data_IF_643526898854
#
_entry.id   IF_643526898854
#
_cell.length_a   1.000
_cell.length_b   1.000
_cell.length_c   1.000
_cell.angle_alpha   90.00
_cell.angle_beta   90.00
_cell.angle_gamma   90.00
#
_symmetry.space_group_name_H-M   'P 1'
#
loop_
_entity.id
_entity.type
_entity.pdbx_description
1 polymer ?
#
# COMPACT_ATOMS: atom_id res chain seq x y z
N UNK A 1 24.89 29.87 -12.70
CA UNK A 1 23.35 29.86 -12.24
C UNK A 1 22.96 28.45 -12.71
N UNK A 2 22.70 27.80 -11.89
CA UNK A 2 21.66 26.36 -11.76
C UNK A 2 20.85 26.50 -12.88
N UNK A 3 20.71 25.55 -14.17
CA UNK A 3 19.96 24.98 -15.10
C UNK A 3 19.23 24.50 -14.33
N UNK A 4 18.08 25.41 -14.44
CA UNK A 4 16.59 24.70 -13.97
C UNK A 4 16.32 23.42 -14.23
N UNK A 5 16.11 22.23 -13.77
CA UNK A 5 15.68 21.17 -13.34
C UNK A 5 13.64 21.14 -14.50
N UNK A 6 14.06 21.43 -15.88
CA UNK A 6 13.03 21.18 -16.00
C UNK A 6 12.30 20.09 -16.16
N UNK A 7 11.32 19.82 -15.12
CA UNK A 7 10.58 18.76 -15.11
C UNK A 7 9.54 18.33 -16.57
N UNK A 8 10.13 16.93 -16.66
CA UNK A 8 9.38 16.62 -17.68
C UNK A 8 7.49 16.36 -17.43
N UNK A 9 7.37 16.07 -16.37
CA UNK A 9 6.27 16.52 -15.70
C UNK A 9 5.57 17.29 -14.62
N UNK A 10 4.67 17.74 -14.88
CA UNK A 10 3.43 18.66 -13.86
C UNK A 10 2.72 17.57 -13.40
N UNK A 11 3.11 17.14 -12.13
CA UNK A 11 2.15 16.41 -10.85
C UNK A 11 0.71 17.61 -10.74
N UNK A 12 -0.07 17.33 -11.13
CA UNK A 12 -1.56 18.16 -11.04
C UNK A 12 -2.17 17.07 -10.23
N UNK A 13 -1.36 17.27 -9.00
CA UNK A 13 -2.65 17.00 -7.55
C UNK A 13 -3.63 17.65 -7.94
N UNK A 14 -4.97 17.24 -7.58
CA UNK A 14 -6.11 18.08 -7.25
C UNK A 14 -6.17 18.26 -6.01
N UNK A 15 -6.51 19.62 -5.91
CA UNK A 15 -6.62 20.44 -4.19
C UNK A 15 -7.01 19.14 -3.31
N UNK A 16 -8.29 18.54 -3.16
CA UNK A 16 -9.02 17.39 -2.40
C UNK A 16 -8.23 16.20 -2.04
N UNK A 17 -6.80 16.39 -2.53
CA UNK A 17 -5.91 15.25 -2.82
C UNK A 17 -4.86 15.71 -1.68
N UNK A 18 -4.76 16.80 -1.85
CA UNK A 18 -3.80 17.82 -0.68
C UNK A 18 -4.06 17.86 0.59
N UNK A 19 -2.77 17.87 1.39
CA UNK A 19 -3.25 18.42 2.91
C UNK A 19 -3.63 19.79 3.02
N UNK A 20 -4.53 20.59 3.95
CA UNK A 20 -5.11 19.76 4.55
C UNK A 20 -6.34 19.06 3.58
N UNK A 21 -6.88 19.46 3.13
CA UNK A 21 -8.06 19.00 2.52
C UNK A 21 -8.29 17.85 2.07
N UNK A 22 -7.50 17.10 1.91
CA UNK A 22 -7.91 15.59 1.97
C UNK A 22 -8.57 14.82 3.09
N UNK A 23 -8.45 15.59 4.17
CA UNK A 23 -8.75 15.06 5.48
C UNK A 23 -10.40 15.53 5.10
N UNK A 24 -10.66 16.61 5.07
CA UNK A 24 -12.16 17.08 4.72
C UNK A 24 -13.57 15.83 4.30
N UNK A 25 -12.84 14.71 3.52
CA UNK A 25 -13.33 14.03 3.03
C UNK A 25 -13.56 13.07 3.28
N UNK A 26 -12.84 12.52 4.78
CA UNK A 26 -12.44 11.05 5.62
C UNK A 26 -14.16 10.68 6.14
N UNK A 27 -14.35 10.08 6.05
CA UNK A 27 -15.99 9.32 7.29
C UNK A 27 -15.41 8.23 8.01
N UNK A 28 -15.44 8.55 9.62
CA UNK A 28 -16.12 9.86 9.72
C UNK A 28 -15.96 11.02 9.97
N UNK A 29 -16.20 12.03 10.15
CA UNK A 29 -15.24 12.90 10.67
C UNK A 29 -15.16 13.39 11.75
N UNK A 30 -14.31 14.00 12.46
CA UNK A 30 -13.09 15.22 11.70
C UNK A 30 -11.44 14.47 11.75
N UNK A 31 -11.12 13.49 11.12
CA UNK A 31 -9.50 13.61 10.73
C UNK A 31 -9.25 14.99 10.50
N UNK A 32 -8.17 15.39 11.38
CA UNK A 32 -7.52 16.90 11.08
C UNK A 32 -6.34 16.69 11.17
N UNK A 33 -5.02 17.15 10.97
CA UNK A 33 -3.35 17.08 11.51
C UNK A 33 -3.14 17.04 12.64
N UNK A 34 -4.15 17.34 13.74
CA UNK A 34 -3.87 17.64 14.85
C UNK A 34 -4.49 16.27 15.69
N UNK A 35 -5.44 15.42 14.98
CA UNK A 35 -6.17 14.34 15.46
C UNK A 35 -5.05 12.99 14.90
N UNK A 36 -4.11 13.57 14.29
CA UNK A 36 -3.23 12.15 14.19
C UNK A 36 -2.16 12.28 15.12
N UNK A 37 -1.85 10.46 15.10
CA UNK A 37 -1.32 10.06 16.32
C UNK A 37 -0.05 9.36 16.21
N UNK A 38 -0.02 9.63 15.13
CA UNK A 38 1.47 8.77 13.62
C UNK A 38 1.16 8.36 12.90
N UNK A 39 2.12 8.13 11.43
CA UNK A 39 2.34 8.08 10.42
C UNK A 39 2.99 6.32 10.39
N UNK A 40 2.62 5.15 9.85
CA UNK A 40 2.75 4.35 8.90
C UNK A 40 3.02 4.22 7.85
N UNK A 41 4.27 3.82 7.50
CA UNK A 41 4.80 3.59 5.85
C UNK A 41 4.73 2.17 5.69
N UNK A 42 4.19 1.50 4.38
CA UNK A 42 3.98 0.33 3.96
C UNK A 42 6.20 0.15 3.60
N UNK A 43 6.36 0.78 3.03
CA UNK A 43 7.50 1.11 2.59
C UNK A 43 8.28 2.41 2.54
N UNK A 44 9.67 2.49 2.14
CA UNK A 44 10.30 4.00 1.83
C UNK A 44 11.21 4.56 0.49
N UNK A 45 9.89 4.01 -0.76
CA UNK A 45 9.45 5.23 -1.91
C UNK A 45 9.22 6.36 -1.68
N UNK A 46 9.47 6.40 -2.74
CA UNK A 46 8.89 8.25 -2.81
C UNK A 46 7.42 8.63 -2.81
N UNK A 47 6.94 7.77 -3.82
CA UNK A 47 5.80 7.59 -4.01
C UNK A 47 4.57 7.37 -2.53
N UNK A 48 5.15 6.60 -1.40
CA UNK A 48 4.71 6.16 -0.16
C UNK A 48 4.71 7.00 0.61
N UNK A 49 6.23 7.97 0.77
CA UNK A 49 6.43 8.96 2.03
C UNK A 49 6.30 10.55 1.23
N UNK A 50 5.83 10.69 -0.08
CA UNK A 50 5.46 11.27 -0.24
C UNK A 50 5.99 12.95 0.12
N UNK A 51 4.94 13.89 0.66
CA UNK A 51 5.32 15.13 1.21
C UNK A 51 5.46 14.91 3.01
N UNK A 52 6.36 13.89 3.56
CA UNK A 52 6.17 13.81 5.03
C UNK A 52 6.41 15.01 5.91
N UNK A 53 6.56 16.11 4.88
CA UNK A 53 7.17 17.64 5.62
C UNK A 53 5.79 18.40 5.90
N UNK A 54 4.64 18.02 4.73
CA UNK A 54 3.46 18.42 5.03
C UNK A 54 2.75 18.13 6.72
N UNK A 55 3.26 17.37 7.16
CA UNK A 55 2.89 16.36 8.55
C UNK A 55 3.33 17.37 9.91
N UNK A 56 3.03 17.64 10.85
CA UNK A 56 3.35 17.87 12.29
C UNK A 56 4.73 16.65 12.21
N UNK A 57 5.60 17.31 12.52
CA UNK A 57 7.39 17.13 12.86
C UNK A 57 7.27 15.96 13.91
N UNK A 58 6.13 16.46 15.18
CA UNK A 58 5.48 15.71 16.41
C UNK A 58 5.17 14.11 15.91
N UNK A 59 4.39 13.61 15.06
CA UNK A 59 3.99 12.54 14.84
C UNK A 59 5.22 11.71 14.70
N UNK A 60 5.11 10.80 14.85
CA UNK A 60 5.90 9.64 15.08
C UNK A 60 5.65 8.97 13.61
N UNK A 61 7.15 8.73 13.06
CA UNK A 61 7.13 7.94 11.78
C UNK A 61 6.87 6.42 12.16
N UNK A 62 6.66 5.24 11.47
CA UNK A 62 6.30 3.68 11.89
C UNK A 62 6.86 3.20 10.34
N UNK A 63 7.85 2.45 10.74
CA UNK A 63 8.31 1.92 9.47
C UNK A 63 8.68 0.26 9.77
N UNK A 64 8.92 -0.69 8.73
CA UNK A 64 8.58 -2.09 9.02
C UNK A 64 10.08 -2.32 9.31
N UNK A 65 10.53 -3.67 10.24
CA UNK A 65 11.44 -3.96 10.30
C UNK A 65 12.77 -4.16 8.99
N UNK A 66 13.83 -3.77 9.47
CA UNK A 66 15.18 -3.16 8.81
C UNK A 66 14.90 -1.73 7.10
N UNK A 67 13.90 -1.36 7.48
CA UNK A 67 13.64 -0.24 6.77
C UNK A 67 15.16 0.71 7.20
N UNK A 68 15.27 1.08 8.69
CA UNK A 68 16.02 1.68 8.59
C UNK A 68 17.65 1.20 8.85
N UNK A 69 17.94 -0.14 9.15
CA UNK A 69 19.32 -0.53 8.21
C UNK A 69 19.98 -0.54 6.62
N UNK A 70 18.27 -0.18 5.78
CA UNK A 70 18.40 -0.17 4.31
C UNK A 70 18.96 1.30 3.89
N UNK A 71 17.87 2.43 4.69
CA UNK A 71 17.88 3.76 4.57
C UNK A 71 19.71 4.42 5.03
N UNK A 72 19.75 3.62 6.35
CA UNK A 72 21.35 4.02 6.29
C UNK A 72 22.40 3.39 6.57
N UNK A 73 22.27 2.20 5.57
CA UNK A 73 22.99 1.46 5.31
C UNK A 73 23.80 0.85 3.79
N UNK A 74 23.31 1.19 3.00
CA UNK A 74 23.85 1.41 1.50
C UNK A 74 24.34 2.77 1.06
N UNK A 75 24.89 2.67 -0.15
CA UNK A 75 25.58 4.00 -0.71
C UNK A 75 24.48 4.69 -1.40
N UNK A 76 25.14 6.36 -1.55
CA UNK A 76 23.47 7.14 -1.61
C UNK A 76 22.98 6.33 -3.47
N UNK A 77 24.08 6.31 -3.99
CA UNK A 77 23.96 6.02 -5.07
C UNK A 77 23.10 5.05 -5.84
N UNK A 78 22.68 4.01 -4.94
CA UNK A 78 22.13 2.85 -4.78
C UNK A 78 20.57 2.79 -4.45
N UNK A 79 20.10 3.87 -3.44
CA UNK A 79 18.72 4.02 -3.00
C UNK A 79 17.92 5.02 -4.01
N UNK A 80 16.82 4.64 -4.33
CA UNK A 80 15.84 6.15 -4.44
C UNK A 80 15.10 6.37 -3.30
N UNK A 81 15.75 6.74 -1.71
CA UNK A 81 15.43 7.10 -1.20
C UNK A 81 16.35 9.01 -0.70
N UNK A 82 15.94 9.89 -0.43
CA UNK A 82 16.46 11.38 -0.31
C UNK A 82 17.50 10.99 1.07
N UNK A 83 18.78 11.65 0.72
CA UNK A 83 19.91 11.74 2.29
C UNK A 83 18.40 12.65 3.45
N UNK A 84 17.89 13.36 2.92
CA UNK A 84 16.80 13.85 4.06
C UNK A 84 15.68 13.24 4.40
N UNK A 85 15.57 12.11 4.06
CA UNK A 85 14.38 11.37 4.28
C UNK A 85 13.76 11.24 6.10
N UNK A 86 15.13 11.47 6.63
CA UNK A 86 14.91 11.46 7.89
C UNK A 86 14.67 12.85 9.02
N UNK A 87 14.82 13.66 7.71
CA UNK A 87 15.17 15.30 8.84
C UNK A 87 13.88 15.68 9.13
N UNK A 88 12.71 15.55 8.68
CA UNK A 88 11.59 15.79 9.12
C UNK A 88 10.74 15.35 10.70
N UNK A 89 10.75 13.72 10.82
CA UNK A 89 10.09 13.27 12.08
C UNK A 89 11.07 14.01 12.91
N UNK A 90 10.46 14.24 14.28
CA UNK A 90 11.39 13.90 15.18
C UNK A 90 11.28 12.84 16.00
N UNK A 91 10.64 11.65 16.21
CA UNK A 91 10.43 10.26 15.83
C UNK A 91 10.66 9.05 14.89
N UNK A 92 11.58 8.55 14.90
CA UNK A 92 11.24 7.06 13.59
C UNK A 92 11.73 5.94 14.33
N UNK A 93 10.98 5.35 13.87
CA UNK A 93 11.19 3.56 14.80
C UNK A 93 10.77 2.27 13.68
N UNK A 94 11.17 1.68 14.09
CA UNK A 94 11.09 0.18 13.47
C UNK A 94 9.68 -0.62 14.40
N UNK A 95 8.36 -1.19 13.76
CA UNK A 95 7.68 -1.75 14.45
C UNK A 95 8.27 -2.54 15.47
N UNK A 96 7.58 -2.77 16.35
CA UNK A 96 8.15 -3.87 17.69
C UNK A 96 9.24 -3.18 18.50
N UNK A 97 10.11 -2.18 17.68
CA UNK A 97 11.02 -1.59 18.82
C UNK A 97 10.39 -0.74 19.90
N UNK A 98 11.37 -0.38 21.10
CA UNK A 98 10.60 0.62 22.02
C UNK A 98 10.79 1.92 21.29
N UNK A 99 9.44 2.38 21.61
CA UNK A 99 8.65 3.58 21.14
C UNK A 99 7.94 4.13 20.02
N UNK A 100 8.15 2.49 19.37
CA UNK A 100 7.05 1.84 18.07
C UNK A 100 6.44 0.70 18.27
N UNK A 101 6.49 0.03 19.10
CA UNK A 101 5.70 -1.32 19.55
C UNK A 101 4.34 -0.99 19.52
N UNK A 102 3.90 0.12 20.15
CA UNK A 102 2.19 0.54 20.14
C UNK A 102 1.62 -0.61 21.52
N UNK A 103 0.75 -1.32 21.70
CA UNK A 103 -0.05 -1.89 22.49
C UNK A 103 0.37 -3.30 22.13
N UNK A 104 0.89 -4.09 21.27
CA UNK A 104 1.01 -5.53 21.02
C UNK A 104 2.12 -6.08 22.11
N UNK A 105 2.19 -7.16 22.33
CA UNK A 105 3.03 -8.17 23.16
C UNK A 105 3.80 -8.47 22.13
N UNK A 106 3.80 -8.86 21.12
CA UNK A 106 5.11 -9.27 19.98
C UNK A 106 4.51 -9.60 18.82
N UNK A 107 5.25 -10.55 18.15
CA UNK A 107 5.15 -11.00 16.65
C UNK A 107 4.39 -12.32 16.58
N UNK A 108 3.01 -12.24 16.13
CA UNK A 108 2.08 -13.87 16.05
C UNK A 108 2.16 -14.09 14.23
N UNK A 109 1.56 -15.21 13.88
CA UNK A 109 1.05 -15.68 12.71
C UNK A 109 0.06 -15.37 12.62
N UNK A 110 -0.47 -14.80 11.57
CA UNK A 110 -1.68 -14.08 11.11
C UNK A 110 -1.98 -14.60 9.56
N UNK A 111 -2.91 -15.55 9.22
CA UNK A 111 -3.01 -15.52 8.14
C UNK A 111 -1.95 -16.72 7.37
N UNK A 112 -1.69 -16.30 6.33
CA UNK A 112 -0.56 -16.52 5.56
C UNK A 112 1.09 -15.45 5.61
N UNK A 113 0.88 -14.69 6.84
CA UNK A 113 1.88 -13.98 7.40
C UNK A 113 2.44 -14.73 8.42
N UNK A 114 3.86 -15.05 8.71
CA UNK A 114 4.74 -15.36 9.61
C UNK A 114 4.82 -14.63 10.53
N UNK A 115 4.95 -13.45 10.72
CA UNK A 115 5.39 -12.32 11.41
C UNK A 115 4.47 -11.15 11.02
N UNK A 116 2.94 -10.94 12.41
CA UNK A 116 2.03 -10.10 11.80
C UNK A 116 2.39 -9.17 13.64
N UNK A 117 2.24 -8.06 13.66
CA UNK A 117 2.36 -7.40 15.04
C UNK A 117 1.01 -6.58 15.16
N UNK A 118 0.36 -6.73 16.16
CA UNK A 118 -1.29 -6.04 16.71
C UNK A 118 -0.40 -4.63 17.83
N UNK A 119 -0.56 -3.68 16.47
CA UNK A 119 -0.26 -2.26 16.89
C UNK A 119 -0.88 -1.78 18.11
N UNK A 120 -2.22 -1.98 18.09
CA UNK A 120 -3.55 -1.29 18.76
C UNK A 120 -3.90 -2.62 20.24
N UNK A 121 -3.25 -3.99 19.83
CA UNK A 121 -3.29 -4.48 21.08
C UNK A 121 -4.88 -5.75 21.24
N UNK A 122 -5.77 -5.06 19.93
CA UNK A 122 -7.22 -5.39 20.23
C UNK A 122 -7.42 -6.20 19.63
N UNK A 123 -6.44 -7.01 18.42
CA UNK A 123 -6.94 -7.06 17.05
C UNK A 123 -7.26 -6.36 15.86
N UNK A 124 -7.52 -5.18 16.14
CA UNK A 124 -8.26 -4.53 14.95
C UNK A 124 -6.86 -3.55 14.10
N UNK A 125 -5.98 -4.02 14.46
CA UNK A 125 -4.53 -3.29 13.02
C UNK A 125 -3.09 -3.77 13.42
N UNK A 126 -2.87 -4.97 12.55
CA UNK A 126 -2.26 -5.82 12.23
C UNK A 126 -1.33 -5.54 11.38
N UNK A 127 0.35 -5.13 11.71
CA UNK A 127 1.21 -4.76 11.09
C UNK A 127 2.15 -5.78 10.65
N UNK A 128 1.94 -6.27 9.45
CA UNK A 128 2.51 -7.84 8.51
C UNK A 128 3.69 -7.49 7.80
N UNK A 129 5.21 -8.12 8.56
CA UNK A 129 6.00 -8.43 7.01
C UNK A 129 5.88 -8.94 6.42
N UNK A 130 5.41 -8.10 5.27
CA UNK A 130 5.33 -8.71 3.99
C UNK A 130 7.41 -9.17 3.60
N UNK A 131 7.82 -10.03 3.93
CA UNK A 131 9.10 -10.23 3.66
C UNK A 131 9.55 -11.07 2.27
N UNK A 132 9.25 -9.89 1.86
CA UNK A 132 10.07 -9.76 0.44
C UNK A 132 11.83 -9.15 0.80
N UNK A 133 12.77 -9.84 1.23
CA UNK A 133 13.89 -9.08 0.60
C UNK A 133 14.17 -8.51 -0.65
N UNK A 134 12.98 -7.44 -1.03
CA UNK A 134 13.44 -6.53 -2.20
C UNK A 134 14.64 -5.73 -1.50
N UNK A 135 15.67 -6.45 -2.54
CA UNK A 135 17.12 -5.63 -1.74
C UNK A 135 16.74 -4.26 -2.35
N UNK A 136 15.51 -3.54 -2.76
CA UNK A 136 15.09 -2.29 -3.47
C UNK A 136 14.31 -1.72 -2.52
N UNK A 137 13.58 -2.31 -1.36
CA UNK A 137 12.96 -1.94 -0.65
C UNK A 137 12.84 -2.61 1.20
N UNK A 138 13.74 -3.54 1.68
CA UNK A 138 13.64 -3.68 3.03
C UNK A 138 12.68 -2.86 4.17
N UNK A 139 12.16 -3.68 5.04
CA UNK A 139 11.09 -3.28 5.73
C UNK A 139 9.67 -2.79 5.35
N UNK A 140 9.42 -3.43 3.95
CA UNK A 140 8.02 -3.27 3.33
C UNK A 140 7.14 -4.36 3.99
N UNK A 141 6.07 -3.76 4.28
CA UNK A 141 5.00 -4.69 5.14
C UNK A 141 3.79 -4.07 4.68
N UNK A 142 2.64 -4.69 5.48
CA UNK A 142 1.05 -4.35 4.86
C UNK A 142 0.27 -4.65 6.09
N UNK A 143 -0.59 -3.87 6.38
CA UNK A 143 -1.75 -3.41 7.08
C UNK A 143 -2.69 -4.34 7.08
N UNK A 144 -3.34 -5.42 8.20
CA UNK A 144 -4.23 -5.93 7.87
C UNK A 144 -5.45 -5.25 9.42
N UNK A 145 -6.79 -4.57 8.70
CA UNK A 145 -7.12 -3.66 9.05
C UNK A 145 -8.51 -4.21 9.77
N UNK A 146 -8.94 -4.19 10.47
CA UNK A 146 -10.26 -5.02 11.02
C UNK A 146 -11.26 -4.04 10.86
N UNK A 147 -12.06 -3.78 10.25
CA UNK A 147 -13.32 -2.68 9.41
C UNK A 147 -14.89 -3.17 10.35
N UNK A 148 -15.26 -3.99 10.60
CA UNK A 148 -16.43 -4.35 10.89
C UNK A 148 -16.29 -5.62 12.44
N UNK A 149 -17.24 -5.54 13.31
CA UNK A 149 -17.45 -6.56 14.01
C UNK A 149 -18.83 -6.91 14.13
N UNK A 150 -18.89 -8.48 14.14
CA UNK A 150 -19.97 -9.09 14.01
C UNK A 150 -20.96 -9.53 12.68
N UNK A 151 -19.89 -10.01 11.34
CA UNK A 151 -18.91 -10.90 11.52
C UNK A 151 -17.96 -9.51 11.58
N UNK A 152 -16.62 -10.40 11.93
CA UNK A 152 -15.16 -9.70 11.76
C UNK A 152 -15.38 -9.72 9.79
N UNK A 153 -15.20 -8.24 9.74
CA UNK A 153 -14.20 -8.31 8.31
C UNK A 153 -13.24 -7.35 8.70
N UNK A 154 -12.37 -7.51 7.36
CA UNK A 154 -10.61 -6.87 7.14
C UNK A 154 -10.60 -6.59 5.55
N UNK A 155 -9.92 -5.65 6.00
CA UNK A 155 -9.36 -4.92 4.74
C UNK A 155 -8.16 -4.74 4.96
N UNK A 156 -7.36 -5.35 3.75
CA UNK A 156 -5.28 -5.60 3.97
C UNK A 156 -4.86 -4.68 2.81
N UNK A 157 -4.39 -3.47 3.74
CA UNK A 157 -3.21 -2.76 2.68
C UNK A 157 -1.76 -3.50 2.46
N UNK A 158 -2.17 -3.50 1.15
CA UNK A 158 -0.60 -4.47 0.44
C UNK A 158 0.37 -3.84 -0.17
N UNK A 159 0.72 -2.69 0.16
CA UNK A 159 1.87 -1.34 -0.28
C UNK A 159 1.99 -2.08 -1.80
N UNK A 160 3.15 -2.07 -1.91
CA UNK A 160 3.90 -2.36 -3.15
C UNK A 160 3.98 -4.12 -3.42
N UNK A 161 3.39 -5.28 -2.56
CA UNK A 161 3.31 -6.33 -2.71
C UNK A 161 3.14 -6.72 -4.34
N UNK A 162 2.63 -5.97 -4.69
CA UNK A 162 2.61 -5.51 -6.26
C UNK A 162 1.30 -4.54 -7.27
N UNK A 163 1.85 -4.23 -8.26
CA UNK A 163 1.19 -2.83 -8.44
C UNK A 163 -0.26 -3.04 -8.88
N UNK A 164 -0.78 -4.04 -9.46
CA UNK A 164 -2.19 -3.78 -9.89
C UNK A 164 -2.75 -5.26 -9.29
N UNK A 165 -4.20 -4.90 -8.80
CA UNK A 165 -4.85 -6.56 -8.65
C UNK A 165 -4.68 -7.65 -9.78
N UNK A 166 -5.06 -7.33 -11.10
CA UNK A 166 -4.60 -8.60 -12.16
C UNK A 166 -3.18 -9.51 -11.47
N UNK A 167 -2.27 -9.04 -10.44
CA UNK A 167 -1.16 -9.87 -10.38
C UNK A 167 -1.56 -10.45 -9.00
N UNK A 168 -2.29 -10.55 -8.32
CA UNK A 168 -2.83 -11.22 -6.87
C UNK A 168 -3.86 -11.76 -6.90
N UNK A 169 -4.97 -11.30 -8.08
CA UNK A 169 -6.17 -11.81 -8.25
C UNK A 169 -6.66 -12.89 -8.02
N UNK A 170 -7.37 -14.07 -8.02
CA UNK A 170 -7.27 -15.60 -7.99
C UNK A 170 -7.81 -16.17 -9.52
N UNK A 171 -8.89 -14.56 -10.14
CA UNK A 171 -9.46 -14.05 -11.27
C UNK A 171 -9.65 -13.18 -11.70
N UNK A 172 -9.54 -13.23 -13.36
CA UNK A 172 -9.65 -14.14 -14.27
C UNK A 172 -8.82 -14.99 -14.61
N UNK A 173 -8.50 -16.14 -15.18
CA UNK A 173 -7.75 -17.13 -16.05
C UNK A 173 -5.87 -16.83 -15.87
N UNK A 174 -5.46 -18.00 -15.28
CA UNK A 174 -3.95 -17.41 -14.75
C UNK A 174 -2.97 -17.29 -16.41
N UNK A 175 -4.12 -16.99 -17.40
CA UNK A 175 -3.70 -16.92 -18.70
C UNK A 175 -3.53 -14.78 -18.64
N UNK A 176 -4.31 -14.78 -17.87
CA UNK A 176 -4.56 -13.16 -18.03
C UNK A 176 -3.57 -12.39 -16.87
N UNK A 177 -3.09 -13.25 -15.90
CA UNK A 177 -1.84 -13.04 -15.18
C UNK A 177 -0.53 -12.73 -16.14
N UNK A 178 -0.73 -11.26 -16.54
CA UNK A 178 0.33 -10.86 -17.10
C UNK A 178 2.15 -11.18 -16.28
N UNK A 179 3.11 -11.68 -16.74
CA UNK A 179 4.04 -12.12 -16.75
C UNK A 179 4.99 -10.95 -15.68
N UNK A 180 3.34 -10.63 -14.88
CA UNK A 180 4.08 -9.09 -14.38
C UNK A 180 4.56 -8.69 -13.19
N UNK A 181 5.80 -9.30 -12.70
CA UNK A 181 6.43 -9.11 -12.23
C UNK A 181 7.45 -8.33 -13.56
N UNK A 182 7.30 -8.67 -14.07
CA UNK A 182 8.25 -8.26 -15.63
C UNK A 182 7.05 -6.97 -16.53
N UNK A 183 8.37 -6.08 -17.30
CA UNK A 183 7.71 -5.63 -18.42
C UNK A 183 8.80 -5.61 -19.57
N UNK A 184 8.34 -5.67 -20.62
CA UNK A 184 9.28 -5.23 -21.92
C UNK A 184 8.91 -3.41 -21.61
N UNK A 185 10.22 -2.73 -21.80
CA UNK A 185 10.58 -1.45 -22.36
C UNK A 185 9.74 -1.26 -23.63
N UNK A 186 9.13 -0.18 -24.15
CA UNK A 186 8.67 -0.01 -25.42
C UNK A 186 9.34 -0.16 -26.65
N UNK A 187 10.42 0.32 -26.55
CA UNK A 187 11.86 0.02 -26.99
C UNK A 187 12.34 -1.40 -27.76
N UNK A 188 11.72 -2.39 -26.90
CA UNK A 188 11.81 -3.94 -27.37
C UNK A 188 11.26 -4.61 -27.73
N UNK A 189 10.12 -4.01 -28.09
CA UNK A 189 8.96 -4.89 -29.15
C UNK A 189 7.92 -3.91 -28.71
N UNK A 190 6.54 -5.00 -29.77
CA UNK A 190 4.99 -4.54 -29.28
C UNK A 190 4.44 -5.31 -28.10
N UNK A 191 3.72 -4.40 -27.51
CA UNK A 191 3.10 -5.02 -26.39
C UNK A 191 2.11 -6.26 -26.14
N UNK A 192 2.12 -6.76 -25.30
CA UNK A 192 1.76 -8.28 -25.46
C UNK A 192 2.44 -9.49 -26.33
N UNK A 193 3.10 -8.89 -27.20
CA UNK A 193 4.20 -10.07 -27.75
C UNK A 193 5.43 -10.20 -27.45
N UNK A 194 6.29 -9.15 -27.03
CA UNK A 194 7.61 -9.58 -26.08
C UNK A 194 7.63 -9.85 -24.87
N UNK A 195 8.16 -10.66 -24.42
CA UNK A 195 8.47 -10.97 -23.25
C UNK A 195 8.83 -9.93 -22.25
N UNK A 196 8.03 -9.67 -20.93
CA UNK A 196 9.02 -8.80 -20.13
C UNK A 196 10.65 -9.03 -19.58
N UNK A 197 11.66 -8.06 -19.75
CA UNK A 197 12.70 -8.15 -19.63
C UNK A 197 13.20 -7.21 -18.04
N UNK A 198 12.29 -6.30 -17.58
CA UNK A 198 12.52 -5.22 -16.93
C UNK A 198 11.73 -5.55 -15.68
N UNK A 199 12.03 -5.43 -13.63
CA UNK A 199 11.27 -5.57 -12.93
C UNK A 199 11.96 -4.83 -11.79
N UNK A 200 10.43 -4.53 -11.03
CA UNK A 200 11.33 -3.51 -9.82
C UNK A 200 11.53 -4.54 -8.58
N UNK A 201 11.11 -5.71 -8.85
CA UNK A 201 11.41 -6.66 -7.70
C UNK A 201 13.15 -7.52 -7.86
N UNK A 202 13.81 -7.42 -6.92
CA UNK A 202 15.31 -7.86 -6.82
C UNK A 202 15.50 -9.24 -7.06
N UNK A 203 14.59 -9.84 -6.33
CA UNK A 203 14.07 -11.19 -6.02
C UNK A 203 12.97 -11.82 -6.43
N UNK A 204 13.01 -12.13 -7.72
CA UNK A 204 11.32 -12.63 -8.24
C UNK A 204 10.94 -13.79 -7.24
N UNK A 205 11.89 -14.48 -6.27
CA UNK A 205 11.03 -16.09 -5.74
C UNK A 205 10.48 -15.13 -4.34
N UNK A 206 11.28 -14.17 -4.40
CA UNK A 206 10.45 -13.66 -2.79
C UNK A 206 9.20 -13.01 -3.44
N UNK A 207 9.51 -12.10 -4.59
CA UNK A 207 8.21 -11.27 -4.97
C UNK A 207 7.02 -12.43 -4.91
N UNK A 208 7.06 -13.28 -5.38
CA UNK A 208 6.33 -14.12 -5.84
C UNK A 208 5.42 -15.34 -4.94
N UNK A 209 6.17 -15.26 -3.54
CA UNK A 209 5.70 -15.89 -2.22
C UNK A 209 5.09 -14.62 -1.74
N UNK A 210 5.48 -13.19 -1.92
CA UNK A 210 4.95 -12.51 -0.85
C UNK A 210 3.30 -12.19 -2.00
N UNK A 211 2.86 -12.35 -2.85
CA UNK A 211 2.11 -12.30 -4.05
C UNK A 211 1.36 -13.32 -3.69
N UNK A 212 1.52 -14.48 -3.51
CA UNK A 212 0.89 -15.75 -2.89
C UNK A 212 -0.03 -16.18 -1.44
N UNK A 213 1.24 -14.94 -0.64
CA UNK A 213 0.27 -14.68 0.77
C UNK A 213 -0.42 -13.75 0.36
N UNK A 214 -0.46 -12.53 -0.47
CA UNK A 214 -1.57 -11.61 -0.75
C UNK A 214 -3.24 -12.21 -1.43
N UNK A 215 -2.57 -12.90 -2.41
CA UNK A 215 -3.66 -13.98 -2.79
C UNK A 215 -4.35 -14.91 -1.99
N UNK A 216 -3.41 -14.86 -1.35
CA UNK A 216 -4.23 -16.52 0.03
C UNK A 216 -5.36 -15.67 0.94
N UNK A 217 -4.52 -13.83 1.34
CA UNK A 217 -5.84 -13.09 2.08
C UNK A 217 -6.89 -12.74 1.11
N UNK A 218 -6.74 -12.61 0.09
CA UNK A 218 -7.65 -12.13 -1.18
C UNK A 218 -8.68 -13.66 -1.27
N UNK A 219 -8.26 -14.94 -0.76
CA UNK A 219 -9.37 -15.75 -0.74
C UNK A 219 -10.34 -15.93 0.10
N UNK A 220 -9.82 -15.29 1.53
CA UNK A 220 -10.92 -15.29 2.56
C UNK A 220 -12.08 -14.36 2.08
N UNK A 221 -13.16 -14.78 2.49
CA UNK A 221 -14.32 -14.35 2.41
C UNK A 221 -14.32 -13.12 3.14
N UNK A 222 -13.95 -13.02 3.71
CA UNK A 222 -14.06 -11.50 4.94
C UNK A 222 -13.19 -10.78 4.87
N UNK A 223 -11.85 -11.04 4.00
CA UNK A 223 -10.85 -10.13 3.46
C UNK A 223 -11.14 -9.49 2.57
N UNK A 224 -10.67 -8.25 2.29
CA UNK A 224 -10.95 -7.77 0.88
C UNK A 224 -8.89 -6.84 0.88
N UNK A 225 -8.52 -7.45 -0.18
CA UNK A 225 -7.24 -6.73 -0.39
C UNK A 225 -7.14 -5.25 -1.38
N UNK A 226 -6.47 -4.65 -1.03
CA UNK A 226 -5.74 -3.45 -1.63
C UNK A 226 -4.79 -3.02 -1.91
N UNK A 227 -3.78 -2.65 -3.08
CA UNK A 227 -2.91 -2.29 -3.21
C UNK A 227 -2.35 -1.03 -3.48
N UNK A 228 -1.15 -0.41 -3.25
CA UNK A 228 -0.95 1.41 -3.10
C UNK A 228 -1.43 1.57 -4.87
N UNK A 229 -1.23 1.02 -5.80
CA UNK A 229 -0.93 1.44 -7.13
C UNK A 229 -2.28 0.64 -7.93
N UNK A 230 -3.07 0.41 -7.34
CA UNK A 230 -4.61 -0.52 -8.33
C UNK A 230 -5.50 1.19 -7.84
N UNK A 231 -5.78 1.74 -9.29
CA UNK A 231 -6.76 2.86 -9.52
C UNK A 231 -8.05 2.08 -10.15
N UNK A 232 -8.02 0.62 -10.59
CA UNK A 232 -8.82 0.04 -10.91
C UNK A 232 -10.05 -0.18 -9.93
N UNK A 233 -9.64 -0.40 -8.49
CA UNK A 233 -10.35 -0.24 -6.86
C UNK A 233 -11.27 0.99 -7.03
N UNK A 234 -10.11 1.49 -7.34
CA UNK A 234 -11.03 3.09 -7.06
C UNK A 234 -12.31 3.35 -8.10
N UNK A 235 -12.30 3.04 -9.41
CA UNK A 235 -12.89 2.92 -10.42
C UNK A 235 -13.92 2.35 -10.18
N UNK A 236 -13.43 1.29 -10.18
CA UNK A 236 -14.96 -0.28 -9.95
C UNK A 236 -15.70 -0.17 -8.74
N UNK A 237 -15.29 0.90 -7.35
CA UNK A 237 -16.08 0.71 -6.31
C UNK A 237 -17.00 2.47 -6.35
N UNK A 238 -16.47 3.01 -7.70
CA UNK A 238 -16.84 4.48 -7.78
C UNK A 238 -16.50 5.12 -6.77
N UNK A 239 -15.10 4.70 -6.10
CA UNK A 239 -14.83 6.12 -5.46
C UNK A 239 -13.56 6.72 -5.91
N UNK A 240 -13.70 8.32 -5.99
CA UNK A 240 -13.27 9.13 -6.27
C UNK A 240 -12.12 9.28 -5.46
N UNK A 241 -10.35 9.98 -6.32
CA UNK A 241 -9.73 10.55 -5.58
C UNK A 241 -9.99 11.33 -4.79
N UNK A 242 -9.39 10.85 -3.25
CA UNK A 242 -10.07 11.65 -1.91
C UNK A 242 -11.24 11.95 -1.85
N UNK A 243 -12.41 10.89 -2.54
CA UNK A 243 -13.59 10.98 -1.79
C UNK A 243 -13.87 9.50 -0.93
N UNK A 244 -14.23 9.70 0.02
CA UNK A 244 -14.54 7.96 0.53
C UNK A 244 -16.17 8.60 1.08
N UNK A 245 -17.14 8.09 0.36
CA UNK A 245 -18.75 8.06 -0.09
C UNK A 245 -19.19 7.15 1.50
N UNK A 246 -17.91 6.13 1.94
CA UNK A 246 -19.04 5.66 3.22
C UNK A 246 -17.68 5.11 3.65
N UNK A 247 -17.99 4.50 5.34
CA UNK A 247 -16.48 3.89 5.98
C UNK A 247 -16.70 2.65 5.02
N UNK A 248 -15.08 1.72 5.43
CA UNK A 248 -14.81 0.61 4.79
C UNK A 248 -16.07 -0.75 5.05
N UNK A 249 -16.28 -0.38 6.45
CA UNK A 249 -16.77 -1.44 7.63
C UNK A 249 -18.06 -2.11 6.98
N UNK A 250 -18.75 -1.61 5.78
CA UNK A 250 -19.89 -1.89 4.64
C UNK A 250 -19.38 -2.24 3.47
N UNK A 251 -17.52 -2.57 3.05
CA UNK A 251 -17.08 -3.30 1.89
C UNK A 251 -18.13 -4.40 1.58
N UNK A 252 -18.49 -5.39 2.29
CA UNK A 252 -19.12 -6.71 2.13
C UNK A 252 -20.30 -6.79 1.79
N UNK A 253 -21.23 -5.83 2.63
CA UNK A 253 -22.69 -5.93 2.19
C UNK A 253 -22.80 -5.07 0.91
N UNK A 254 -22.14 -4.15 0.79
CA UNK A 254 -22.05 -3.37 -0.85
C UNK A 254 -21.54 -4.23 -1.64
N UNK A 255 -21.03 -5.55 -1.43
CA UNK A 255 -20.51 -6.37 -2.35
C UNK A 255 -18.85 -5.80 -3.49
N UNK A 256 -18.17 -5.00 -2.54
CA UNK A 256 -16.90 -4.27 -3.27
C UNK A 256 -16.39 -5.13 -3.76
N UNK A 257 -15.76 -6.40 -2.57
CA UNK A 257 -14.46 -7.48 -3.32
C UNK A 257 -15.71 -8.08 -4.41
N UNK A 258 -16.80 -8.51 -4.55
CA UNK A 258 -17.53 -9.02 -5.64
C UNK A 258 -17.26 -8.04 -6.72
N UNK A 259 -17.22 -6.88 -6.87
CA UNK A 259 -17.16 -6.05 -7.74
C UNK A 259 -16.09 -6.34 -8.40
N UNK A 260 -15.13 -5.83 -7.61
CA UNK A 260 -13.40 -6.18 -8.26
C UNK A 260 -12.97 -7.48 -8.34
N UNK A 261 -13.71 -8.30 -7.77
CA UNK A 261 -13.12 -9.61 -8.31
C UNK A 261 -13.94 -9.87 -9.64
N UNK A 262 -14.85 -9.26 -10.45
CA UNK A 262 -15.41 -9.64 -11.18
C UNK A 262 -14.85 -8.45 -12.46
N UNK A 263 -14.65 -7.29 -12.49
CA UNK A 263 -13.98 -6.61 -13.15
C UNK A 263 -15.49 -5.81 -14.25
N UNK A 264 -16.78 -5.91 -13.39
CA UNK A 264 -17.96 -5.52 -13.58
C UNK A 264 -18.38 -4.27 -12.89
N UNK A 265 -17.78 -3.06 -13.26
CA UNK A 265 -18.16 -2.39 -12.45
C UNK A 265 -19.83 -1.83 -11.58
N UNK A 266 -20.11 -1.76 -10.55
CA UNK A 266 -21.78 -1.22 -10.42
C UNK A 266 -22.12 -0.22 -11.16
N UNK A 267 -22.81 -0.83 -11.93
CA UNK A 267 -24.10 0.35 -12.91
C UNK A 267 -23.83 0.50 -13.92
N UNK A 268 -23.92 -0.55 -14.95
CA UNK A 268 -24.90 -0.38 -15.85
C UNK A 268 -26.53 0.09 -15.64
N UNK A 269 -26.25 1.47 -15.81
CA UNK A 269 -27.86 2.12 -15.85
C UNK A 269 -28.17 1.42 -17.30
N UNK A 270 -29.31 0.89 -17.42
CA UNK A 270 -29.71 0.61 -18.48
C UNK A 270 -30.52 1.70 -19.10
N UNK A 271 -29.74 2.12 -19.88
CA UNK A 271 -30.55 3.49 -20.66
C UNK A 271 -31.61 2.54 -21.56
N UNK A 272 -33.07 2.79 -21.27
CA UNK A 272 -34.27 2.62 -22.21
C UNK A 272 -34.18 3.74 -22.85
#
# INVERSE_FOLDING_TARGET
>A
MAAGTDSRFEFNVPPSAQLPELFTHLSPPPATLDTLTGLILSHAHVDHYGALDEFPSSLPLIVGPGTKAWVDGSPDEEKPVPPWFWNHPTFIGEVGEEGARGKGDGWHKIGSYEKAFDFFGDGSFWLMQARSIMKHCPGHQVALCRVSMSPDTYVLLGGDTCHSRYIYTPFPEPAARSDVACWAHPSEGPVGSTKGSHTMHVDLDQAYKSIARLTRMEMEDNVMCVVAHETDVAYELGIGVGEMKQGWESWKENGWKEGKEKGIGPNSKSAN
#
